data_IF_437745788124
#
_entry.id   IF_437745788124
#
_cell.length_a   1.000
_cell.length_b   1.000
_cell.length_c   1.000
_cell.angle_alpha   90.00
_cell.angle_beta   90.00
_cell.angle_gamma   90.00
#
_symmetry.space_group_name_H-M   'P 1'
#
loop_
_entity.id
_entity.type
_entity.pdbx_description
1 polymer ?
#
# COMPACT_ATOMS: atom_id res chain seq x y z
N UNK A 1 -19.84 -24.88 7.96
CA UNK A 1 -19.52 -23.43 8.61
C UNK A 1 -17.61 -23.67 9.73
N UNK A 2 -16.77 -23.80 9.01
CA UNK A 2 -15.54 -23.65 10.17
C UNK A 2 -15.59 -22.28 10.75
N UNK A 3 -15.57 -22.77 11.93
CA UNK A 3 -15.40 -21.23 13.20
C UNK A 3 -13.84 -20.96 13.09
N UNK A 4 -13.83 -19.77 12.77
CA UNK A 4 -12.47 -18.50 12.48
C UNK A 4 -12.82 -17.86 13.53
N UNK A 5 -12.68 -18.40 14.69
CA UNK A 5 -12.90 -17.69 16.32
C UNK A 5 -11.22 -17.90 16.43
N UNK A 6 -10.34 -16.74 16.53
CA UNK A 6 -9.01 -16.46 16.49
C UNK A 6 -8.70 -18.05 17.64
N UNK A 7 -8.18 -19.02 17.53
CA UNK A 7 -7.43 -19.58 18.22
C UNK A 7 -6.61 -18.58 19.16
N UNK A 8 -6.80 -18.36 20.64
CA UNK A 8 -6.03 -17.71 21.05
C UNK A 8 -5.24 -18.86 21.60
N UNK A 9 -3.94 -18.69 20.02
CA UNK A 9 -2.20 -19.62 20.41
C UNK A 9 -1.64 -18.67 21.57
N UNK A 10 -0.97 -19.46 22.29
CA UNK A 10 -0.08 -18.97 22.99
C UNK A 10 0.86 -17.52 22.99
N UNK A 11 0.62 -16.67 23.27
CA UNK A 11 1.77 -15.71 22.64
C UNK A 11 3.20 -16.11 22.55
N UNK A 12 3.69 -15.51 21.11
CA UNK A 12 5.29 -15.45 20.28
C UNK A 12 5.75 -15.07 22.12
N UNK A 13 7.00 -15.91 22.48
CA UNK A 13 8.15 -15.18 23.11
C UNK A 13 8.65 -14.12 22.55
N UNK A 14 9.15 -13.13 22.70
CA UNK A 14 9.70 -11.94 22.60
C UNK A 14 11.04 -12.07 21.88
N UNK A 15 11.72 -12.80 22.38
CA UNK A 15 13.02 -13.54 21.55
C UNK A 15 12.34 -13.46 19.75
N UNK A 16 11.25 -14.10 19.48
CA UNK A 16 10.71 -14.19 18.39
C UNK A 16 10.65 -13.08 17.85
N UNK A 17 9.67 -12.37 18.45
CA UNK A 17 9.40 -10.78 17.58
C UNK A 17 10.41 -10.38 17.37
N UNK A 18 11.23 -10.04 18.30
CA UNK A 18 12.61 -9.19 18.18
C UNK A 18 13.49 -10.03 16.88
N UNK A 19 13.44 -11.04 16.45
CA UNK A 19 14.17 -11.83 15.73
C UNK A 19 12.87 -11.53 14.27
N UNK A 20 11.90 -11.17 14.31
CA UNK A 20 10.92 -11.24 13.06
C UNK A 20 11.12 -9.39 12.83
N UNK A 21 11.05 -8.25 13.92
CA UNK A 21 11.80 -6.91 13.66
C UNK A 21 12.90 -6.72 13.14
N UNK A 22 13.81 -7.65 13.77
CA UNK A 22 15.17 -7.12 12.75
C UNK A 22 15.00 -8.01 11.11
N UNK A 23 14.71 -9.18 10.97
CA UNK A 23 14.45 -9.66 9.69
C UNK A 23 13.53 -8.93 9.14
N UNK A 24 12.47 -7.80 9.29
CA UNK A 24 11.80 -6.62 8.73
C UNK A 24 12.54 -5.60 8.26
N UNK A 25 13.44 -5.44 9.46
CA UNK A 25 14.57 -4.19 9.59
C UNK A 25 15.36 -4.97 8.09
N UNK A 26 15.88 -5.37 8.59
CA UNK A 26 16.89 -6.03 7.73
C UNK A 26 16.13 -5.70 6.08
N UNK A 27 15.50 -6.48 5.94
CA UNK A 27 14.41 -6.87 4.66
C UNK A 27 14.10 -4.84 4.14
N UNK A 28 13.84 -3.99 4.77
CA UNK A 28 13.09 -2.87 4.18
C UNK A 28 14.34 -1.56 4.57
N UNK A 29 14.94 -1.69 5.54
CA UNK A 29 15.70 -0.38 5.48
C UNK A 29 16.74 -0.40 4.76
N UNK A 30 17.08 0.73 4.23
CA UNK A 30 18.08 1.20 3.64
C UNK A 30 19.12 1.63 4.72
N UNK A 31 20.20 1.47 4.83
CA UNK A 31 21.56 2.00 5.16
C UNK A 31 21.98 3.41 5.32
N UNK A 32 22.10 4.45 6.15
CA UNK A 32 22.09 5.58 5.90
C UNK A 32 23.39 6.31 6.46
N UNK A 33 24.61 6.43 6.08
CA UNK A 33 25.19 6.60 4.55
C UNK A 33 25.04 4.84 4.00
N UNK A 34 24.82 4.62 2.72
CA UNK A 34 24.88 3.37 2.20
C UNK A 34 26.49 3.10 1.89
N UNK A 35 26.61 1.62 2.16
CA UNK A 35 28.03 1.36 2.72
C UNK A 35 28.94 1.58 0.98
N UNK A 36 29.83 2.32 1.16
CA UNK A 36 30.58 1.82 -0.49
C UNK A 36 31.16 0.52 -0.54
N UNK A 37 30.99 -0.53 0.40
CA UNK A 37 31.78 -1.95 -0.38
C UNK A 37 30.60 -2.11 -1.36
N UNK A 38 31.63 -3.43 -1.98
CA UNK A 38 32.00 -3.49 -3.51
C UNK A 38 30.51 -3.95 -4.08
N UNK A 39 30.23 -3.18 -4.93
CA UNK A 39 29.08 -3.57 -5.89
C UNK A 39 28.18 -4.63 -5.72
N UNK A 40 28.97 -5.92 -5.59
CA UNK A 40 28.22 -7.21 -5.42
C UNK A 40 27.93 -6.98 -3.63
N UNK A 41 28.35 -6.56 -2.72
CA UNK A 41 27.82 -7.00 -1.34
C UNK A 41 27.16 -6.02 -1.05
N UNK A 42 26.77 -4.75 -2.12
CA UNK A 42 25.75 -3.52 -2.32
C UNK A 42 24.42 -4.32 -2.96
N UNK A 43 24.11 -5.30 -3.15
CA UNK A 43 23.32 -6.58 -3.10
C UNK A 43 21.89 -6.45 -1.97
N UNK A 44 21.80 -5.34 -0.99
CA UNK A 44 21.22 -5.71 -0.35
C UNK A 44 19.40 -6.05 -0.78
N UNK A 45 18.44 -6.76 0.18
CA UNK A 45 17.17 -7.09 0.02
C UNK A 45 16.85 -5.70 -1.56
N UNK A 46 16.23 -6.66 -2.15
CA UNK A 46 15.11 -5.83 -3.36
C UNK A 46 14.69 -4.62 -2.96
N UNK A 47 13.80 -5.37 -1.74
CA UNK A 47 12.62 -4.15 -1.32
C UNK A 47 13.38 -2.89 -0.73
N UNK A 48 14.46 -2.94 -0.48
CA UNK A 48 15.60 -1.92 0.01
C UNK A 48 14.91 -0.25 -1.33
N UNK A 49 14.90 -0.83 -2.39
CA UNK A 49 14.34 -0.23 -3.58
C UNK A 49 12.90 0.38 -3.43
N UNK A 50 12.18 0.09 -2.67
CA UNK A 50 11.10 0.50 -2.37
C UNK A 50 10.97 1.67 -0.89
N UNK A 51 12.36 1.84 -0.52
CA UNK A 51 12.64 2.89 0.12
C UNK A 51 11.37 3.41 1.42
N UNK A 52 11.44 2.31 1.76
CA UNK A 52 10.03 2.38 2.97
C UNK A 52 10.80 2.99 4.24
N UNK A 53 12.07 2.49 4.57
CA UNK A 53 13.04 2.24 6.10
C UNK A 53 14.00 2.83 5.46
N UNK A 54 14.71 3.82 6.65
CA UNK A 54 16.07 4.21 6.69
C UNK A 54 16.64 3.95 8.20
N UNK A 55 17.93 3.37 8.02
CA UNK A 55 18.73 2.96 9.03
C UNK A 55 20.09 3.89 9.03
N UNK A 56 19.65 4.74 10.21
CA UNK A 56 20.41 6.12 10.63
C UNK A 56 21.68 5.43 11.28
N UNK A 57 22.68 5.00 10.53
CA UNK A 57 23.87 4.65 11.68
C UNK A 57 24.65 5.16 12.78
N UNK A 58 24.81 6.43 12.58
CA UNK A 58 25.13 6.99 13.47
C UNK A 58 24.37 7.80 14.75
N UNK A 59 23.13 7.06 14.83
CA UNK A 59 22.06 6.90 15.67
C UNK A 59 21.67 5.86 16.13
N UNK A 60 22.10 4.98 15.80
CA UNK A 60 21.04 3.10 15.29
C UNK A 60 19.66 3.03 15.53
N UNK A 61 19.06 4.41 14.64
CA UNK A 61 17.86 4.97 14.62
C UNK A 61 17.12 4.38 13.57
N UNK A 62 15.82 3.50 13.32
CA UNK A 62 15.24 3.01 11.65
C UNK A 62 14.02 4.73 11.91
N UNK A 63 13.99 4.98 10.74
CA UNK A 63 13.00 6.21 10.58
C UNK A 63 12.41 5.85 9.40
N UNK A 64 10.94 6.05 9.19
CA UNK A 64 10.31 6.02 7.85
C UNK A 64 10.82 6.85 6.45
N UNK A 65 10.99 6.07 5.71
CA UNK A 65 11.51 7.31 4.57
C UNK A 65 10.10 7.87 4.35
N UNK A 66 10.53 9.39 3.64
CA UNK A 66 9.49 10.13 2.71
C UNK A 66 9.07 9.15 1.66
N UNK A 67 7.87 9.69 1.53
CA UNK A 67 7.22 8.60 0.91
C UNK A 67 7.17 8.68 -0.50
N UNK A 68 7.93 7.17 -0.86
CA UNK A 68 7.89 6.62 -2.28
C UNK A 68 6.69 7.04 -3.39
N UNK A 69 6.67 7.80 -4.38
CA UNK A 69 6.06 7.54 -5.13
C UNK A 69 4.79 6.53 -5.53
N UNK A 70 3.41 7.02 -4.99
CA UNK A 70 2.65 5.75 -5.16
C UNK A 70 1.56 5.78 -6.34
N UNK A 71 1.88 4.53 -7.22
CA UNK A 71 0.83 4.75 -8.59
C UNK A 71 -0.94 5.05 -8.45
N UNK A 72 -1.18 5.63 -8.87
CA UNK A 72 -2.62 6.06 -8.83
C UNK A 72 -3.71 4.28 -8.48
N UNK A 73 -2.69 3.24 -9.19
CA UNK A 73 -3.92 2.51 -9.56
C UNK A 73 -3.86 1.62 -7.87
N UNK A 74 -2.82 2.05 -7.32
CA UNK A 74 -2.23 1.22 -5.98
C UNK A 74 -3.40 1.46 -4.99
N UNK A 75 -4.22 2.75 -4.93
CA UNK A 75 -5.45 2.59 -3.77
C UNK A 75 -6.55 1.50 -4.42
N UNK A 76 -6.91 1.30 -5.42
CA UNK A 76 -7.70 0.44 -5.99
C UNK A 76 -7.26 -1.27 -5.61
N UNK A 77 -6.02 -1.62 -6.17
CA UNK A 77 -5.24 -2.46 -5.77
C UNK A 77 -5.34 -2.80 -4.25
N UNK A 78 -4.62 -2.04 -3.25
CA UNK A 78 -4.25 -2.71 -1.93
C UNK A 78 -6.48 -2.53 -1.69
N UNK A 79 -7.61 -2.07 -1.81
CA UNK A 79 -8.73 -1.81 -1.48
C UNK A 79 -9.21 -3.47 -1.89
N UNK A 80 -9.14 -3.88 -3.03
CA UNK A 80 -9.45 -5.11 -3.51
C UNK A 80 -8.54 -6.44 -2.45
N UNK A 81 -7.67 -5.76 -2.51
CA UNK A 81 -6.61 -7.59 -1.89
C UNK A 81 -6.73 -7.39 -0.06
N UNK A 82 -7.19 -6.22 0.46
CA UNK A 82 -8.15 -6.34 1.76
C UNK A 82 -9.58 -6.49 1.58
N UNK A 83 -10.40 -7.53 0.29
CA UNK A 83 -11.05 -7.48 -0.01
C UNK A 83 -12.40 -7.35 0.06
N UNK A 84 -12.25 -5.80 -0.15
CA UNK A 84 -13.22 -4.55 -0.53
C UNK A 84 -14.16 -5.44 -2.14
N UNK A 85 -13.02 -6.29 -2.64
CA UNK A 85 -13.68 -7.43 -4.22
C UNK A 85 -14.40 -8.48 -3.65
N UNK A 86 -14.29 -9.36 -2.90
CA UNK A 86 -14.24 -10.57 -2.96
C UNK A 86 -15.35 -11.00 -3.39
N UNK A 87 -15.54 -12.03 -3.25
CA UNK A 87 -17.12 -13.02 -3.87
C UNK A 87 -18.09 -13.23 -3.20
N UNK A 88 -17.57 -13.19 -1.75
CA UNK A 88 -18.83 -13.63 -0.74
C UNK A 88 -19.20 -12.12 -0.05
N UNK A 89 -19.35 -10.87 -0.86
CA UNK A 89 -20.12 -9.98 -1.09
C UNK A 89 -20.49 -9.75 -2.48
N UNK A 90 -21.39 -9.87 -2.83
CA UNK A 90 -22.42 -10.25 -3.91
C UNK A 90 -22.04 -8.85 -5.31
N UNK A 91 -20.76 -8.17 -5.28
CA UNK A 91 -20.58 -7.53 -5.63
C UNK A 91 -19.57 -7.83 -6.86
N UNK A 92 -20.30 -7.77 -8.22
CA UNK A 92 -19.40 -8.08 -9.73
C UNK A 92 -18.75 -7.22 -9.95
N UNK A 93 -17.97 -7.43 -10.66
CA UNK A 93 -16.42 -6.54 -11.39
C UNK A 93 -17.29 -5.24 -11.66
N UNK A 94 -16.81 -3.88 -11.58
CA UNK A 94 -17.22 -2.71 -11.96
C UNK A 94 -18.63 -2.05 -11.18
N UNK A 95 -19.18 -2.80 -10.16
CA UNK A 95 -19.80 -1.52 -9.56
C UNK A 95 -19.32 -1.03 -8.37
N UNK A 96 -19.95 0.28 -8.93
CA UNK A 96 -19.47 1.98 -8.08
C UNK A 96 -19.13 1.25 -6.62
N UNK A 97 -18.17 1.24 -5.86
CA UNK A 97 -18.54 1.05 -4.64
C UNK A 97 -17.76 3.17 -4.01
N UNK A 98 -18.46 2.91 -2.90
CA UNK A 98 -18.14 4.33 -1.97
C UNK A 98 -17.52 4.19 -0.96
N UNK A 99 -16.42 4.53 -0.63
CA UNK A 99 -15.36 3.92 0.60
C UNK A 99 -15.31 5.04 1.56
N UNK A 100 -15.64 5.41 2.98
CA UNK A 100 -15.64 6.77 3.68
C UNK A 100 -14.08 6.48 3.98
N UNK A 101 -13.74 7.44 4.21
CA UNK A 101 -12.35 8.04 4.32
C UNK A 101 -11.77 7.33 6.05
N UNK A 102 -12.86 7.52 6.06
CA UNK A 102 -13.04 7.14 7.87
C UNK A 102 -12.94 5.69 8.58
N UNK A 103 -13.07 5.36 7.24
CA UNK A 103 -13.63 3.18 6.86
C UNK A 103 -12.61 2.83 7.65
N UNK A 104 -12.64 1.62 8.36
CA UNK A 104 -11.35 0.90 8.86
C UNK A 104 -10.67 0.11 7.26
N UNK A 105 -11.28 -0.34 6.01
CA UNK A 105 -10.72 -0.64 4.75
C UNK A 105 -9.78 0.49 4.24
N UNK A 106 -10.09 1.59 4.28
CA UNK A 106 -8.99 3.05 4.36
C UNK A 106 -7.87 2.72 5.64
N UNK A 107 -8.49 2.45 6.72
CA UNK A 107 -7.35 2.64 7.45
C UNK A 107 -6.37 2.13 7.26
N UNK A 108 -6.15 0.54 7.02
CA UNK A 108 -5.52 -0.52 6.59
C UNK A 108 -5.12 -0.15 5.33
N UNK A 109 -5.54 0.88 4.49
CA UNK A 109 -4.73 0.90 3.35
C UNK A 109 -3.96 2.05 3.44
N UNK A 110 -3.70 3.01 4.37
CA UNK A 110 -3.18 4.12 5.04
C UNK A 110 -2.07 3.35 5.48
N UNK A 111 -1.65 1.92 6.32
CA UNK A 111 -1.22 1.42 6.85
C UNK A 111 -0.13 0.98 5.60
N UNK A 112 -0.59 -0.15 4.87
CA UNK A 112 -0.31 -0.49 3.58
C UNK A 112 0.61 0.73 2.97
N UNK A 113 0.64 1.78 3.18
CA UNK A 113 0.89 1.93 2.21
C UNK A 113 1.92 3.20 2.65
N UNK A 114 1.74 3.35 3.70
CA UNK A 114 2.38 4.39 4.51
C UNK A 114 1.98 5.87 4.55
N UNK A 115 0.47 5.90 4.51
CA UNK A 115 -0.37 7.16 4.37
C UNK A 115 -1.11 7.47 5.56
N UNK A 116 -1.43 8.88 6.13
CA UNK A 116 -1.98 9.53 7.00
C UNK A 116 -3.31 9.04 6.04
N UNK A 117 -4.40 9.69 6.88
CA UNK A 117 -5.72 10.06 5.88
C UNK A 117 -5.72 10.77 5.54
N UNK A 118 -5.11 11.85 5.59
CA UNK A 118 -5.02 12.94 4.91
C UNK A 118 -4.07 13.05 3.60
N UNK A 119 -3.09 11.87 3.72
CA UNK A 119 -2.27 11.62 2.74
C UNK A 119 -3.10 10.78 1.63
N UNK A 120 -3.77 10.04 2.10
CA UNK A 120 -4.66 8.85 1.56
C UNK A 120 -5.55 9.77 0.39
N UNK A 121 -6.48 10.78 0.98
CA UNK A 121 -7.14 11.68 -0.03
C UNK A 121 -6.38 12.95 -0.70
N UNK A 122 -5.09 12.90 -0.50
CA UNK A 122 -4.26 13.77 -1.26
C UNK A 122 -3.79 12.83 -2.61
N UNK A 123 -3.78 11.53 -2.45
CA UNK A 123 -2.96 10.14 -3.01
C UNK A 123 -4.59 10.15 -3.81
N UNK A 124 -6.25 9.89 -3.20
CA UNK A 124 -6.97 9.66 -4.04
C UNK A 124 -7.07 11.38 -5.13
N UNK A 125 -7.46 12.00 -4.42
CA UNK A 125 -7.63 13.30 -5.38
C UNK A 125 -6.03 13.67 -6.66
N UNK A 126 -5.17 13.07 -6.52
CA UNK A 126 -4.30 12.88 -7.41
C UNK A 126 -4.51 11.83 -8.57
N UNK A 127 -4.64 10.55 -7.76
CA UNK A 127 -5.47 9.31 -8.73
C UNK A 127 -6.59 9.90 -9.58
N UNK A 128 -7.28 10.68 -9.28
CA UNK A 128 -8.48 11.11 -10.02
C UNK A 128 -7.98 11.85 -11.04
N UNK A 129 -6.78 13.15 -11.04
CA UNK A 129 -7.00 13.69 -11.70
C UNK A 129 -5.70 12.79 -13.17
N UNK A 130 -5.03 12.17 -12.52
CA UNK A 130 -4.46 10.89 -13.33
C UNK A 130 -5.44 9.70 -14.12
N UNK A 131 -5.86 9.25 -13.63
CA UNK A 131 -6.87 8.38 -13.83
C UNK A 131 -8.41 8.68 -14.43
N UNK A 132 -9.04 9.37 -14.23
CA UNK A 132 -10.39 10.25 -14.58
C UNK A 132 -11.36 9.68 -13.43
N UNK A 133 -12.24 10.67 -13.30
CA UNK A 133 -13.52 10.81 -12.31
C UNK A 133 -14.22 9.53 -12.55
N UNK A 134 -13.97 8.44 -13.73
CA UNK A 134 -14.75 7.10 -13.91
C UNK A 134 -14.08 5.83 -13.42
N UNK A 135 -12.95 6.27 -12.91
CA UNK A 135 -11.71 5.33 -12.45
C UNK A 135 -12.09 5.45 -10.70
N UNK A 136 -11.57 6.24 -10.75
CA UNK A 136 -11.46 7.06 -9.27
C UNK A 136 -11.98 8.27 -9.17
N UNK A 137 -12.75 8.47 -7.95
CA UNK A 137 -13.56 9.83 -7.71
C UNK A 137 -13.51 9.89 -6.01
N UNK A 138 -13.13 11.28 -5.51
CA UNK A 138 -13.34 11.79 -4.14
C UNK A 138 -14.59 12.34 -3.86
N UNK A 139 -15.27 12.15 -2.98
CA UNK A 139 -16.99 12.53 -3.16
C UNK A 139 -17.30 13.37 -1.74
N UNK A 140 -17.59 14.45 -1.16
CA UNK A 140 -18.16 14.43 -0.23
C UNK A 140 -19.30 14.44 -0.02
N UNK A 141 -19.87 13.70 1.17
CA UNK A 141 -21.75 13.99 1.26
C UNK A 141 -21.71 13.97 2.90
N UNK A 142 -22.75 14.63 2.72
CA UNK A 142 -22.83 15.19 4.38
C UNK A 142 -21.68 15.28 5.39
N UNK A 143 -21.09 15.86 4.89
CA UNK A 143 -19.29 16.55 5.48
C UNK A 143 -18.42 15.35 5.80
N UNK A 144 -18.87 13.91 5.25
CA UNK A 144 -18.36 13.18 5.03
C UNK A 144 -17.68 12.88 3.50
N UNK A 145 -16.00 12.01 3.79
CA UNK A 145 -15.26 12.50 2.29
C UNK A 145 -15.43 10.86 1.84
N UNK A 146 -15.21 10.43 0.77
CA UNK A 146 -15.70 9.13 0.18
C UNK A 146 -15.19 8.86 -0.98
N UNK A 147 -13.87 8.01 -1.35
CA UNK A 147 -13.54 7.48 -2.24
C UNK A 147 -14.06 6.63 -2.87
N UNK A 148 -14.91 6.65 -4.17
CA UNK A 148 -15.42 6.55 -5.19
C UNK A 148 -14.49 5.37 -6.47
N UNK A 149 -14.85 4.04 -6.46
CA UNK A 149 -14.40 3.34 -7.22
C UNK A 149 -14.66 2.19 -7.52
N UNK A 150 -14.92 1.84 -8.95
CA UNK A 150 -14.90 0.33 -9.49
C UNK A 150 -15.30 -1.10 -8.63
N UNK A 151 -15.45 -1.78 -8.11
CA UNK A 151 -15.02 -3.23 -7.15
C UNK A 151 -14.29 -3.97 -8.30
N UNK A 152 -13.07 -4.14 -8.33
CA UNK A 152 -12.25 -4.83 -9.50
C UNK A 152 -11.33 -5.95 -8.60
N UNK A 153 -11.03 -6.94 -9.66
CA UNK A 153 -9.52 -7.65 -8.53
C UNK A 153 -8.40 -7.05 -8.55
N UNK A 154 -7.71 -7.44 -7.73
CA UNK A 154 -6.27 -6.77 -7.04
C UNK A 154 -6.00 -6.23 -8.83
N UNK A 155 -5.97 -8.01 -9.17
CA UNK A 155 -5.15 -8.10 -10.70
C UNK A 155 -5.46 -7.18 -11.86
N UNK A 156 -6.81 -6.78 -11.99
CA UNK A 156 -7.50 -5.70 -12.24
C UNK A 156 -6.54 -3.92 -12.51
N UNK A 157 -6.38 -4.26 -11.09
CA UNK A 157 -5.75 -2.80 -11.06
C UNK A 157 -4.10 -2.72 -11.45
N UNK A 158 -4.06 -3.82 -11.13
CA UNK A 158 -2.17 -4.28 -11.69
C UNK A 158 -1.88 -4.13 -13.03
N UNK A 159 -2.82 -4.78 -13.89
CA UNK A 159 -3.38 -4.53 -15.19
C UNK A 159 -2.98 -2.86 -15.76
N UNK A 160 -3.73 -2.46 -15.03
CA UNK A 160 -4.38 -1.03 -15.24
C UNK A 160 -3.07 -0.31 -15.67
N UNK A 161 -2.42 -0.63 -14.32
CA UNK A 161 -1.27 0.10 -14.21
C UNK A 161 -0.04 0.13 -14.82
N UNK A 162 0.05 -1.56 -15.57
CA UNK A 162 1.28 -2.07 -16.56
C UNK A 162 1.00 -1.73 -17.66
N UNK A 163 -0.40 -1.42 -18.23
CA UNK A 163 -0.91 -0.63 -19.55
C UNK A 163 -0.80 0.63 -19.80
N UNK A 164 -0.77 1.09 -19.08
CA UNK A 164 -1.01 2.74 -18.63
C UNK A 164 0.41 3.19 -18.40
N UNK A 165 1.84 2.62 -17.67
CA UNK A 165 2.82 2.39 -18.10
C UNK A 165 3.62 2.24 -19.31
N UNK A 166 3.00 0.83 -19.92
CA UNK A 166 3.13 0.56 -21.05
C UNK A 166 2.53 1.19 -22.47
N UNK A 167 1.44 2.28 -22.57
CA UNK A 167 1.64 3.30 -23.08
C UNK A 167 2.15 4.35 -22.77
N UNK A 168 2.50 4.79 -21.95
CA UNK A 168 3.40 6.15 -21.99
C UNK A 168 4.84 5.67 -22.20
N UNK A 169 5.48 4.65 -22.53
CA UNK A 169 6.75 4.16 -22.43
C UNK A 169 6.61 3.93 -24.79
N UNK A 170 5.42 3.82 -25.03
CA UNK A 170 5.49 3.77 -26.52
C UNK A 170 5.15 5.47 -27.20
N UNK A 171 4.81 6.35 -26.28
CA UNK A 171 4.74 7.42 -26.69
C UNK A 171 5.48 8.31 -26.30
N UNK A 172 6.96 7.96 -25.92
CA UNK A 172 8.15 8.94 -25.32
C UNK A 172 9.26 8.75 -26.59
#
# INVERSE_FOLDING_TARGET
>A
MRDLSPKRGKAPAVKTVQREVAAVMQAYAVPVPRSRSDPEDNLGSPFHRLDLWRHLYGTDRFERSETTPIPPEALGLVLSALGMSQPSATLREGILQDIAIGSAPMTRAGAMLGRSREALLDLAAASERELGPEVLRVRTLAGERYVSLPSAAAATWARRFYDRVGAAREAA
#
